data_IF_847284245243
#
_entry.id   IF_847284245243
#
_cell.length_a   1.000
_cell.length_b   1.000
_cell.length_c   1.000
_cell.angle_alpha   90.00
_cell.angle_beta   90.00
_cell.angle_gamma   90.00
#
_symmetry.space_group_name_H-M   'P 1'
#
loop_
_entity.id
_entity.type
_entity.pdbx_description
1 polymer ?
#
# COMPACT_ATOMS: atom_id res chain seq x y z
N UNK A 1 -21.56 -3.43 15.20
CA UNK A 1 -20.25 -2.12 15.48
C UNK A 1 -20.35 -0.75 14.60
N UNK A 2 -19.94 -0.76 13.38
CA UNK A 2 -20.13 -0.03 12.56
C UNK A 2 -21.08 0.88 12.48
N UNK A 3 -22.20 0.46 12.18
CA UNK A 3 -23.86 0.91 12.08
C UNK A 3 -24.36 1.91 13.37
N UNK A 4 -23.79 1.56 14.94
CA UNK A 4 -23.88 1.98 15.91
C UNK A 4 -23.04 3.09 16.22
N UNK A 5 -21.71 3.51 15.78
CA UNK A 5 -20.88 4.56 15.39
C UNK A 5 -21.51 5.81 14.54
N UNK A 6 -22.19 5.16 13.60
CA UNK A 6 -22.27 6.11 12.58
C UNK A 6 -23.56 6.59 13.07
N UNK A 7 -24.34 5.78 13.57
CA UNK A 7 -25.92 6.33 14.66
C UNK A 7 -25.48 7.28 15.42
N UNK A 8 -24.50 7.16 16.08
CA UNK A 8 -23.60 8.21 16.88
C UNK A 8 -23.15 9.78 16.14
N UNK A 9 -23.28 9.85 15.20
CA UNK A 9 -22.51 10.93 14.68
C UNK A 9 -20.72 10.31 14.09
N UNK A 10 -20.47 9.25 14.62
CA UNK A 10 -19.07 9.05 14.25
C UNK A 10 -18.67 8.31 13.07
N UNK A 11 -17.47 9.14 12.45
CA UNK A 11 -16.46 8.80 11.43
C UNK A 11 -16.70 7.74 11.39
N UNK A 12 -16.26 6.49 10.41
CA UNK A 12 -15.75 5.54 10.23
C UNK A 12 -15.11 4.96 9.13
N UNK A 13 -13.58 4.74 9.74
CA UNK A 13 -12.48 4.91 8.25
C UNK A 13 -12.82 3.64 8.27
N UNK A 14 -11.83 2.94 6.87
CA UNK A 14 -11.92 1.38 6.34
C UNK A 14 -10.66 1.68 5.80
N UNK A 15 -9.45 1.02 6.43
CA UNK A 15 -8.42 1.38 5.74
C UNK A 15 -8.40 0.61 4.33
N UNK A 16 -7.36 1.70 3.39
CA UNK A 16 -8.02 1.25 2.06
C UNK A 16 -8.87 1.11 1.23
N UNK A 17 -10.18 1.67 1.70
CA UNK A 17 -11.55 1.62 1.24
C UNK A 17 -12.05 3.14 1.07
N UNK A 18 -12.00 3.44 2.26
CA UNK A 18 -12.49 5.01 2.33
C UNK A 18 -13.08 5.04 3.87
N UNK A 19 -13.90 6.15 4.26
CA UNK A 19 -15.26 6.52 5.25
C UNK A 19 -16.35 6.47 4.97
N UNK A 20 -16.86 6.12 5.89
CA UNK A 20 -18.37 6.01 5.87
C UNK A 20 -18.43 7.40 6.92
N UNK A 21 -19.56 7.88 6.67
CA UNK A 21 -19.78 9.13 7.47
C UNK A 21 -21.23 9.61 7.51
N UNK A 22 -21.73 10.18 8.49
CA UNK A 22 -23.12 10.18 8.48
C UNK A 22 -23.91 11.43 7.66
N UNK A 23 -24.60 11.35 6.84
CA UNK A 23 -25.17 12.01 5.76
C UNK A 23 -26.96 12.71 6.23
N UNK A 24 -27.08 14.11 5.50
CA UNK A 24 -28.70 14.37 6.33
C UNK A 24 -29.61 13.21 5.90
N UNK A 25 -30.44 13.66 7.45
CA UNK A 25 -31.81 12.95 7.14
C UNK A 25 -31.54 11.40 7.84
N UNK A 26 -30.81 10.76 8.12
CA UNK A 26 -30.11 9.68 8.93
C UNK A 26 -29.88 8.77 7.62
N UNK A 27 -29.14 9.27 6.78
CA UNK A 27 -28.61 8.61 5.29
C UNK A 27 -26.77 8.48 6.07
N UNK A 28 -25.99 7.79 4.78
CA UNK A 28 -24.75 7.51 5.23
C UNK A 28 -23.97 8.15 4.00
N UNK A 29 -23.67 8.42 4.21
CA UNK A 29 -22.45 8.30 2.76
C UNK A 29 -20.85 8.40 3.02
N UNK A 30 -20.68 7.28 1.62
CA UNK A 30 -19.49 6.95 1.33
C UNK A 30 -18.27 7.46 0.74
N UNK A 31 -17.55 8.40 1.52
CA UNK A 31 -16.27 8.96 1.12
C UNK A 31 -15.61 7.90 0.26
N UNK A 32 -14.92 7.30 -0.83
CA UNK A 32 -14.06 6.76 -1.41
C UNK A 32 -12.39 7.08 -0.85
N UNK A 33 -11.60 6.38 -1.01
CA UNK A 33 -9.96 7.02 -0.44
C UNK A 33 -10.02 7.41 -1.85
N UNK A 34 -9.48 8.72 -2.21
CA UNK A 34 -9.01 9.63 -3.14
C UNK A 34 -7.55 9.24 -3.19
N UNK A 35 -7.07 8.82 -2.15
CA UNK A 35 -5.44 9.16 -1.99
C UNK A 35 -4.61 7.60 -2.34
N UNK A 36 -3.98 7.44 -3.07
CA UNK A 36 -3.45 5.87 -3.03
C UNK A 36 -2.80 6.08 -2.04
N UNK A 37 -3.06 4.72 -1.58
CA UNK A 37 -2.00 3.42 -0.37
C UNK A 37 -1.16 2.96 -1.47
N UNK A 38 0.45 2.92 -0.23
CA UNK A 38 1.41 2.56 -0.50
C UNK A 38 2.54 1.62 0.94
N UNK A 39 2.39 0.64 0.77
CA UNK A 39 2.77 -0.18 0.80
C UNK A 39 4.55 -0.04 0.70
N UNK A 40 5.47 0.16 1.91
CA UNK A 40 6.98 0.09 2.12
C UNK A 40 7.81 -0.70 2.83
N UNK A 41 8.13 -1.08 1.88
CA UNK A 41 9.07 -2.07 2.05
C UNK A 41 10.61 -1.92 2.14
N UNK A 42 11.32 -2.63 3.03
CA UNK A 42 13.09 -1.94 3.42
C UNK A 42 13.46 -2.72 4.55
N UNK A 43 14.80 -3.00 4.50
CA UNK A 43 15.56 -3.49 5.90
C UNK A 43 15.86 -2.27 6.45
N UNK A 44 15.74 -2.89 8.14
CA UNK A 44 16.08 -1.95 9.09
C UNK A 44 17.10 -1.07 9.33
N UNK A 45 18.05 -1.58 8.67
CA UNK A 45 19.23 -0.66 8.54
C UNK A 45 19.12 0.68 7.31
N UNK A 46 18.03 0.70 6.68
CA UNK A 46 17.77 1.64 5.76
C UNK A 46 16.62 2.48 6.57
N UNK A 47 16.06 2.30 7.23
CA UNK A 47 15.11 3.02 8.34
C UNK A 47 15.16 4.45 7.94
N UNK A 48 15.93 5.17 7.95
CA UNK A 48 16.11 6.29 8.02
C UNK A 48 15.77 6.68 6.17
N UNK A 49 16.23 6.74 5.75
CA UNK A 49 15.81 6.84 3.76
C UNK A 49 14.81 6.10 3.40
N UNK A 50 13.96 5.24 4.15
CA UNK A 50 12.86 4.73 4.34
C UNK A 50 11.67 5.77 4.80
N UNK A 51 11.79 6.46 5.89
CA UNK A 51 10.81 7.18 6.14
C UNK A 51 11.04 9.11 5.40
N UNK A 52 12.37 8.97 5.08
CA UNK A 52 12.54 10.56 3.76
C UNK A 52 11.90 9.24 2.71
N UNK A 53 11.56 8.91 2.12
CA UNK A 53 11.02 8.12 1.20
C UNK A 53 9.38 8.33 1.30
N UNK A 54 8.88 7.71 2.24
CA UNK A 54 7.60 7.94 3.38
C UNK A 54 7.30 9.25 2.74
N UNK A 55 7.89 9.76 3.65
CA UNK A 55 7.87 11.86 3.53
C UNK A 55 7.72 12.35 2.32
N UNK A 56 8.09 12.27 1.72
CA UNK A 56 7.92 12.35 0.35
C UNK A 56 6.99 11.95 -0.45
N UNK A 57 6.55 10.80 -0.47
CA UNK A 57 5.21 10.37 -1.14
C UNK A 57 4.19 10.56 -0.33
N UNK A 58 4.02 11.12 1.25
CA UNK A 58 2.85 11.77 2.02
C UNK A 58 3.01 12.64 1.76
N UNK A 59 3.62 13.64 1.31
CA UNK A 59 3.81 15.06 0.61
C UNK A 59 3.24 15.32 -0.70
N UNK A 60 3.07 14.51 -1.32
CA UNK A 60 2.44 14.17 -2.62
C UNK A 60 1.12 13.90 -2.68
N UNK A 61 0.34 13.47 -1.62
CA UNK A 61 -0.88 13.53 -1.63
C UNK A 61 -1.41 11.51 -1.57
N UNK A 62 -0.24 10.68 -1.00
CA UNK A 62 -0.60 9.34 -0.97
C UNK A 62 -0.67 8.51 0.37
N UNK A 63 -0.97 7.64 1.08
CA UNK A 63 -1.28 7.10 1.66
C UNK A 63 -0.27 6.21 2.21
N UNK A 64 0.88 6.26 2.54
CA UNK A 64 2.20 5.01 2.50
C UNK A 64 2.03 4.54 4.41
N UNK A 65 2.55 3.35 3.74
CA UNK A 65 2.49 2.54 4.92
C UNK A 65 3.86 1.56 5.40
N UNK A 66 4.43 1.72 6.47
CA UNK A 66 5.43 0.92 6.80
C UNK A 66 4.90 0.50 8.53
N UNK A 67 5.45 -0.63 8.34
CA UNK A 67 5.47 -1.59 9.78
C UNK A 67 5.89 -1.19 10.93
N UNK A 68 7.05 -0.59 11.27
CA UNK A 68 7.15 0.27 12.42
C UNK A 68 6.61 0.73 12.68
N UNK A 69 5.66 1.83 12.16
CA UNK A 69 4.62 2.98 12.35
C UNK A 69 3.41 2.59 12.90
N UNK A 70 2.93 1.40 12.36
CA UNK A 70 1.33 0.87 12.19
C UNK A 70 1.07 -0.34 12.95
N UNK A 71 2.28 -0.86 13.63
CA UNK A 71 1.89 -2.20 14.32
C UNK A 71 2.12 -1.99 15.92
N UNK A 72 0.70 -2.82 16.52
CA UNK A 72 0.38 -2.13 17.46
C UNK A 72 0.49 -3.34 18.52
N UNK A 73 1.38 -3.77 19.95
CA UNK A 73 1.71 -4.70 21.03
C UNK A 73 0.61 -5.90 20.78
N UNK A 74 0.90 -7.08 20.27
CA UNK A 74 -0.56 -7.65 20.77
C UNK A 74 -0.84 -8.59 19.15
N UNK A 75 -0.70 -8.13 18.45
CA UNK A 75 -1.04 -8.26 16.97
C UNK A 75 -0.40 -9.52 16.70
N UNK A 76 -0.75 -9.93 15.26
CA UNK A 76 -0.23 -11.12 14.45
C UNK A 76 0.50 -10.55 13.58
N UNK A 77 1.38 -10.14 13.84
CA UNK A 77 2.26 -9.11 12.77
C UNK A 77 2.59 -9.86 11.58
N UNK A 78 2.97 -10.86 11.15
CA UNK A 78 2.50 -11.39 9.64
C UNK A 78 1.41 -11.63 9.27
N UNK A 79 0.13 -11.61 9.35
CA UNK A 79 -1.04 -11.38 9.09
C UNK A 79 -1.42 -9.68 8.95
N UNK A 80 -1.24 -9.06 9.87
CA UNK A 80 -1.18 -7.64 9.44
C UNK A 80 -0.23 -6.79 8.48
N UNK A 81 1.03 -7.58 8.44
CA UNK A 81 1.47 -7.10 7.24
C UNK A 81 1.40 -7.76 5.71
N UNK A 82 1.43 -9.09 6.07
CA UNK A 82 0.17 -9.47 4.30
C UNK A 82 -1.08 -8.75 4.16
N UNK A 83 -2.23 -8.55 4.91
CA UNK A 83 -3.14 -7.40 5.22
C UNK A 83 -2.92 -5.82 4.13
N UNK A 84 -1.81 -5.95 5.12
CA UNK A 84 -1.86 -4.16 4.27
C UNK A 84 -0.67 -4.26 3.13
N UNK A 85 -0.09 -5.17 3.33
CA UNK A 85 -0.02 -5.52 1.49
C UNK A 85 -0.80 -5.54 0.21
N UNK A 86 -1.50 -6.81 0.73
CA UNK A 86 -2.95 -6.95 -0.21
C UNK A 86 -3.66 -5.63 -0.47
N UNK A 87 -3.95 -5.11 0.55
CA UNK A 87 -5.31 -3.84 0.69
C UNK A 87 -3.82 -2.52 -0.06
N UNK A 88 -2.85 -2.29 -0.38
CA UNK A 88 -2.23 -1.24 -0.63
C UNK A 88 -2.66 -1.23 -2.08
N UNK A 89 -2.38 -0.07 -2.93
CA UNK A 89 -2.60 0.13 -4.53
C UNK A 89 -1.04 0.04 -5.16
N UNK A 90 -0.30 0.24 -4.40
CA UNK A 90 1.67 -0.06 -4.72
C UNK A 90 2.20 -0.73 -3.38
N UNK A 91 3.46 -1.47 -3.74
CA UNK A 91 4.17 -2.04 -2.77
C UNK A 91 5.47 -1.54 -3.52
N UNK A 92 6.13 -0.32 -2.48
CA UNK A 92 7.14 -0.06 -3.21
C UNK A 92 8.24 -0.83 -2.30
N UNK A 93 9.26 -1.66 -3.16
CA UNK A 93 10.31 -2.40 -2.50
C UNK A 93 11.74 -1.45 -2.37
N UNK A 94 12.76 -1.38 -1.61
CA UNK A 94 13.50 -0.48 -1.19
C UNK A 94 14.61 -1.17 -1.13
N UNK A 95 15.61 -1.01 -2.31
CA UNK A 95 17.00 -1.90 -2.56
C UNK A 95 17.93 -0.74 -1.91
N UNK A 96 19.06 -1.65 -1.31
CA UNK A 96 20.38 -1.40 -1.25
C UNK A 96 21.55 -2.39 -1.00
N UNK A 97 22.64 -1.82 -0.93
CA UNK A 97 23.93 -3.22 -0.79
C UNK A 97 23.47 -3.99 0.03
N UNK A 98 22.32 -3.95 1.45
CA UNK A 98 22.24 -4.79 2.34
C UNK A 98 20.90 -5.30 2.15
N UNK A 99 20.13 -5.19 1.35
CA UNK A 99 18.81 -5.27 1.22
C UNK A 99 19.24 -7.01 0.01
N UNK A 100 19.89 -7.29 -0.67
CA UNK A 100 20.15 -8.13 -1.16
C UNK A 100 20.66 -9.55 -0.86
N UNK A 101 21.53 -9.19 0.31
CA UNK A 101 22.19 -10.36 0.81
C UNK A 101 21.57 -11.02 2.04
N UNK A 102 20.27 -9.88 2.77
CA UNK A 102 19.89 -10.22 4.00
C UNK A 102 18.21 -11.11 3.57
N UNK A 103 18.56 -12.38 4.43
CA UNK A 103 17.40 -13.09 4.95
C UNK A 103 16.55 -12.29 6.07
N UNK A 104 15.50 -12.28 5.70
CA UNK A 104 14.08 -11.31 6.91
C UNK A 104 12.87 -11.41 6.04
N UNK A 105 11.89 -10.22 7.45
CA UNK A 105 11.02 -10.07 6.80
C UNK A 105 10.59 -9.02 5.29
N UNK A 106 12.12 -8.37 5.01
CA UNK A 106 11.81 -7.98 3.76
C UNK A 106 11.96 -8.46 2.26
N UNK A 107 12.66 -10.04 2.71
CA UNK A 107 12.26 -10.69 1.62
C UNK A 107 11.25 -11.36 1.59
N UNK A 108 10.65 -11.80 2.72
CA UNK A 108 9.18 -12.76 2.99
C UNK A 108 7.95 -11.64 2.47
N UNK A 109 8.16 -10.06 2.67
CA UNK A 109 7.15 -9.12 2.32
C UNK A 109 7.21 -9.11 0.77
N UNK A 110 8.58 -9.12 -0.49
CA UNK A 110 8.68 -8.83 -1.47
C UNK A 110 8.33 -9.69 -2.07
N UNK A 111 7.95 -11.35 -1.41
CA UNK A 111 7.83 -12.70 -2.37
C UNK A 111 5.73 -12.48 -2.06
N UNK A 112 5.84 -11.98 -0.82
CA UNK A 112 4.12 -11.70 -0.74
C UNK A 112 3.71 -11.23 -2.08
N UNK A 113 4.38 -9.98 -2.17
CA UNK A 113 4.19 -8.40 -2.94
C UNK A 113 4.22 -9.30 -4.46
N UNK A 114 4.74 -10.06 -5.10
CA UNK A 114 5.14 -10.85 -6.47
C UNK A 114 4.02 -11.60 -6.49
N UNK A 115 3.72 -12.88 -5.47
CA UNK A 115 2.77 -13.33 -5.34
C UNK A 115 1.42 -12.57 -5.70
N UNK A 116 1.01 -11.17 -5.05
CA UNK A 116 -0.05 -10.75 -5.24
C UNK A 116 0.11 -10.00 -6.63
N UNK A 117 1.27 -9.67 -7.08
CA UNK A 117 1.12 -9.04 -8.74
C UNK A 117 0.88 -10.21 -9.61
N UNK A 118 1.17 -11.07 -9.48
CA UNK A 118 1.04 -12.43 -10.63
C UNK A 118 -0.57 -12.30 -10.76
N UNK A 119 -1.69 -12.11 -9.88
CA UNK A 119 -2.85 -12.24 -9.73
C UNK A 119 -3.95 -11.15 -9.92
N UNK A 120 -3.27 -10.01 -10.29
CA UNK A 120 -3.25 -8.68 -11.48
C UNK A 120 -3.53 -8.96 -12.85
N UNK A 121 -4.01 -8.28 -13.18
CA UNK A 121 -4.10 -8.02 -14.79
C UNK A 121 -2.61 -7.22 -15.23
N UNK A 122 -2.14 -7.95 -15.91
CA UNK A 122 -0.65 -7.91 -16.81
C UNK A 122 -0.26 -6.19 -16.97
N UNK A 123 -1.55 -5.57 -17.48
CA UNK A 123 -0.77 -3.96 -17.47
C UNK A 123 -0.75 -3.14 -15.81
N UNK A 124 -1.26 -4.02 -14.96
CA UNK A 124 -1.46 -3.27 -13.84
C UNK A 124 0.26 -2.89 -12.93
N UNK A 125 1.01 -1.74 -12.65
CA UNK A 125 1.78 -1.94 -11.56
C UNK A 125 1.19 -2.16 -10.51
N UNK A 126 1.87 -3.00 -9.56
CA UNK A 126 1.65 -3.11 -8.22
C UNK A 126 3.22 -2.86 -7.69
N UNK A 127 4.18 -3.12 -8.16
CA UNK A 127 5.64 -3.14 -7.21
C UNK A 127 6.35 -2.34 -7.72
N UNK A 128 6.60 -1.32 -7.00
CA UNK A 128 7.47 -0.97 -7.86
C UNK A 128 9.36 -0.12 -6.77
N UNK A 129 9.65 -1.13 -7.53
CA UNK A 129 11.46 -1.17 -6.91
C UNK A 129 11.80 -0.05 -7.25
N UNK A 130 12.63 0.44 -5.73
CA UNK A 130 13.56 1.85 -5.70
C UNK A 130 14.86 1.47 -5.08
N UNK A 131 15.64 1.60 -5.68
CA UNK A 131 17.07 1.71 -4.90
C UNK A 131 17.73 3.12 -4.32
N UNK A 132 18.33 3.19 -3.06
CA UNK A 132 18.70 4.03 -2.25
C UNK A 132 19.89 4.31 -2.70
N UNK A 133 20.94 3.63 -3.23
CA UNK A 133 22.31 3.37 -3.49
C UNK A 133 22.29 2.46 -4.83
N UNK A 134 23.57 2.58 -5.71
CA UNK A 134 24.10 1.91 -6.24
C UNK A 134 24.12 0.10 -6.31
N UNK A 135 22.82 -0.23 -6.00
CA UNK A 135 23.39 -1.69 -5.92
C UNK A 135 22.12 -2.61 -6.55
N UNK A 136 22.87 -4.18 -6.63
CA UNK A 136 21.97 -5.11 -7.58
C UNK A 136 20.58 -5.08 -7.61
N UNK A 137 19.63 -5.10 -7.99
CA UNK A 137 18.33 -5.66 -7.72
C UNK A 137 17.78 -6.96 -8.21
N UNK A 138 17.06 -8.30 -7.47
CA UNK A 138 17.28 -9.31 -7.85
C UNK A 138 16.61 -9.63 -9.42
N UNK A 139 17.35 -10.35 -10.58
CA UNK A 139 16.97 -10.31 -11.55
C UNK A 139 15.24 -10.55 -12.01
N UNK A 140 14.51 -11.67 -10.69
CA UNK A 140 13.08 -11.68 -11.20
C UNK A 140 12.18 -10.04 -11.40
N UNK A 141 13.12 -9.40 -10.83
CA UNK A 141 12.55 -7.99 -10.57
C UNK A 141 13.24 -7.50 -11.91
N UNK A 142 14.10 -6.79 -12.14
CA UNK A 142 14.83 -6.08 -12.85
C UNK A 142 13.98 -7.16 -14.69
N UNK A 143 13.72 -7.72 -14.80
CA UNK A 143 12.78 -8.39 -16.10
C UNK A 143 11.97 -8.05 -16.56
N UNK A 144 11.17 -8.14 -14.97
CA UNK A 144 9.34 -7.78 -15.11
C UNK A 144 9.24 -6.12 -14.88
N UNK A 145 9.76 -5.18 -14.24
CA UNK A 145 9.48 -4.01 -13.73
C UNK A 145 11.13 -2.96 -13.55
N UNK A 146 11.12 -2.44 -14.32
CA UNK A 146 11.73 -1.00 -14.40
C UNK A 146 11.94 -0.19 -12.65
N UNK A 147 13.26 -0.36 -12.37
CA UNK A 147 13.43 0.22 -10.96
C UNK A 147 13.75 1.93 -11.02
N UNK A 148 13.14 2.95 -10.37
CA UNK A 148 13.66 3.64 -9.76
C UNK A 148 14.71 4.33 -8.89
N UNK A 149 16.16 4.93 -9.76
CA UNK A 149 16.93 5.85 -8.51
C UNK A 149 16.60 6.95 -7.74
N UNK A 150 16.94 6.51 -6.49
CA UNK A 150 16.53 7.99 -5.43
C UNK A 150 17.92 8.53 -5.42
N UNK A 151 19.14 8.23 -6.46
CA UNK A 151 20.57 8.75 -6.20
C UNK A 151 21.02 9.45 -7.89
N UNK A 152 21.67 10.34 -8.31
CA UNK A 152 22.06 11.49 -7.32
C UNK A 152 21.04 12.19 -6.76
N UNK A 153 19.94 12.20 -7.47
CA UNK A 153 19.05 13.29 -7.43
C UNK A 153 17.53 12.98 -6.22
N UNK A 154 17.64 12.83 -5.23
CA UNK A 154 16.49 12.00 -4.14
C UNK A 154 15.04 13.00 -4.93
N UNK A 155 15.07 14.34 -4.91
CA UNK A 155 14.11 15.25 -5.65
C UNK A 155 13.36 14.42 -7.29
N UNK A 156 13.91 14.36 -7.47
CA UNK A 156 13.77 13.55 -8.98
C UNK A 156 13.42 12.47 -8.93
N UNK A 157 14.38 11.28 -8.15
CA UNK A 157 13.22 10.25 -7.73
C UNK A 157 12.48 9.97 -7.71
N UNK A 158 12.31 11.00 -6.24
CA UNK A 158 10.91 11.12 -5.77
C UNK A 158 9.97 11.37 -6.22
N UNK A 159 9.99 12.27 -7.35
CA UNK A 159 8.67 12.47 -8.04
C UNK A 159 8.41 11.75 -9.35
N UNK A 160 9.25 10.49 -9.77
CA UNK A 160 9.24 9.57 -10.70
C UNK A 160 8.48 8.13 -9.67
N UNK A 161 9.17 7.97 -8.36
CA UNK A 161 8.51 7.16 -7.78
C UNK A 161 6.64 7.54 -7.57
N UNK A 162 6.55 8.86 -7.45
CA UNK A 162 5.04 9.25 -6.78
C UNK A 162 4.23 9.25 -8.09
N UNK A 163 4.72 9.61 -9.42
CA UNK A 163 4.15 9.42 -10.61
C UNK A 163 4.29 7.95 -11.03
N UNK A 164 4.40 6.73 -10.39
CA UNK A 164 4.06 5.45 -10.57
C UNK A 164 3.45 5.67 -9.84
N UNK A 165 3.11 5.58 -8.72
CA UNK A 165 1.90 5.37 -7.53
C UNK A 165 0.41 5.97 -7.96
N UNK A 166 0.60 7.41 -8.41
CA UNK A 166 -0.58 7.89 -8.84
C UNK A 166 -1.32 7.39 -9.76
N UNK A 167 -0.19 7.15 -10.80
CA UNK A 167 -0.87 6.17 -12.32
C UNK A 167 -1.43 4.70 -11.44
N UNK A 168 -0.80 3.90 -10.88
CA UNK A 168 -1.50 2.96 -10.58
C UNK A 168 -2.61 3.30 -9.41
N UNK A 169 -2.49 3.88 -8.66
CA UNK A 169 -4.13 3.87 -7.38
C UNK A 169 -5.18 5.23 -8.83
N UNK A 170 -4.95 4.98 -9.71
CA UNK A 170 -5.92 5.52 -11.20
C UNK A 170 -6.92 4.36 -11.11
N UNK A 171 -5.97 3.53 -11.10
CA UNK A 171 -7.02 2.04 -12.14
C UNK A 171 -8.38 1.97 -11.21
N UNK A 172 -8.72 2.59 -10.29
CA UNK A 172 -9.96 2.22 -9.39
C UNK A 172 -9.81 1.32 -8.42
N UNK A 173 -10.94 1.08 -7.88
CA UNK A 173 -11.11 0.37 -6.75
C UNK A 173 -10.90 -1.13 -7.04
N UNK A 174 -9.23 -1.91 -6.76
CA UNK A 174 -9.42 -3.01 -7.14
C UNK A 174 -10.41 -4.23 -6.53
N UNK A 175 -10.77 -4.95 -6.63
CA UNK A 175 -11.23 -6.15 -6.39
C UNK A 175 -10.60 -6.91 -5.96
N UNK A 176 -10.40 -6.77 -4.61
CA UNK A 176 -9.11 -7.62 -4.16
C UNK A 176 -9.85 -8.84 -3.61
N UNK A 177 -9.09 -9.58 -4.11
CA UNK A 177 -9.43 -11.01 -3.48
C UNK A 177 -9.40 -11.30 -1.87
N UNK A 178 -10.57 -11.54 -1.86
CA UNK A 178 -10.49 -11.96 -0.27
C UNK A 178 -12.50 -12.02 0.15
N UNK A 179 -13.11 -11.65 -0.21
CA UNK A 179 -14.66 -11.19 -0.27
C UNK A 179 -15.26 -12.61 -1.20
N UNK A 180 -15.42 -13.75 -0.84
CA UNK A 180 -16.15 -14.59 -0.98
C UNK A 180 -17.44 -14.13 -0.25
N UNK A 181 -18.59 -13.91 -0.66
CA UNK A 181 -19.67 -13.83 0.10
C UNK A 181 -20.16 -12.56 0.46
N UNK A 182 -20.33 -11.54 -0.26
CA UNK A 182 -21.49 -10.83 0.08
C UNK A 182 -22.36 -10.58 -0.53
N UNK A 183 -23.15 -11.30 -1.00
CA UNK A 183 -24.46 -11.23 -1.67
C UNK A 183 -25.04 -9.50 -0.74
N UNK A 184 -25.94 -8.62 -1.47
CA UNK A 184 -26.22 -7.71 -1.28
C UNK A 184 -28.02 -7.92 -2.09
N UNK A 185 -28.58 -8.81 -0.98
CA UNK A 185 -29.69 -9.16 -1.10
C UNK A 185 -30.64 -7.74 -0.74
N UNK A 186 -31.28 -7.26 -1.24
CA UNK A 186 -32.16 -6.27 -1.52
C UNK A 186 -33.16 -6.53 -0.22
N UNK A 187 -32.83 -6.15 0.54
CA UNK A 187 -33.87 -5.54 2.06
C UNK A 187 -34.77 -4.73 1.40
N UNK A 188 -35.68 -4.90 0.71
CA UNK A 188 -37.12 -4.21 0.69
C UNK A 188 -37.87 -4.40 1.71
N UNK A 189 -38.41 -3.24 2.27
CA UNK A 189 -39.14 -3.61 3.74
C UNK A 189 -40.32 -3.63 3.68
N UNK A 190 -40.90 -4.30 4.13
CA UNK A 190 -42.82 -4.42 3.96
C UNK A 190 -43.12 -3.80 4.19
#
# INVERSE_FOLDING_TARGET
MIRHALDCGKTVEIDGLGAFRPGAGGTYEFVAQTEPSVFIAYVEEDLALARRLRDGIAAAGCSPWMDKDKLIPGQNWPRTIRRAIEISDVFVACFSARSGSKRGPFQSELRWALECAQRMPLEETFVVPVRFEGCAVPRQIQERVQYVDLFPDWEAGIKRVVRAVKKAGRAGPKLRFGQAGCRLESLTPP
#
